data_IF_070255577818
#
_entry.id   IF_070255577818
#
_cell.length_a   1.000
_cell.length_b   1.000
_cell.length_c   1.000
_cell.angle_alpha   90.00
_cell.angle_beta   90.00
_cell.angle_gamma   90.00
#
_symmetry.space_group_name_H-M   'P 1'
#
loop_
_entity.id
_entity.type
_entity.pdbx_description
1 polymer ?
#
# COMPACT_ATOMS: atom_id res chain seq x y z
N UNK A 1 -48.90 -34.88 -60.73
CA UNK A 1 -48.70 -33.58 -60.37
C UNK A 1 -47.40 -34.13 -59.52
N UNK A 2 -46.37 -33.61 -59.75
CA UNK A 2 -45.36 -32.63 -59.77
C UNK A 2 -44.44 -32.24 -58.46
N UNK A 3 -43.30 -32.35 -58.50
CA UNK A 3 -42.25 -32.08 -57.62
C UNK A 3 -42.38 -31.05 -56.77
N UNK A 4 -41.92 -31.37 -55.43
CA UNK A 4 -40.75 -29.95 -54.83
C UNK A 4 -39.93 -30.97 -53.83
N UNK A 5 -38.58 -31.16 -53.94
CA UNK A 5 -37.55 -30.37 -53.48
C UNK A 5 -36.63 -30.83 -52.50
N UNK A 6 -35.56 -31.02 -52.95
CA UNK A 6 -34.21 -31.35 -51.96
C UNK A 6 -33.76 -29.84 -51.57
N UNK A 7 -33.18 -29.94 -50.76
CA UNK A 7 -32.44 -29.02 -49.37
C UNK A 7 -32.00 -29.21 -48.69
N UNK A 8 -30.34 -29.75 -48.42
CA UNK A 8 -29.44 -29.52 -48.66
C UNK A 8 -28.50 -29.29 -47.23
N UNK A 9 -27.21 -29.80 -46.87
CA UNK A 9 -26.39 -29.48 -45.53
C UNK A 9 -25.87 -27.98 -45.68
N UNK A 10 -25.54 -27.68 -44.88
CA UNK A 10 -24.46 -26.38 -44.65
C UNK A 10 -24.85 -26.25 -42.81
N UNK A 11 -24.04 -26.70 -42.04
CA UNK A 11 -23.43 -25.92 -40.87
C UNK A 11 -22.91 -26.57 -40.35
N UNK A 12 -21.42 -27.04 -40.92
CA UNK A 12 -20.33 -28.08 -40.93
C UNK A 12 -19.41 -27.01 -41.27
N UNK A 13 -19.30 -25.93 -41.97
CA UNK A 13 -18.61 -25.13 -43.10
C UNK A 13 -17.87 -23.97 -42.32
N UNK A 14 -18.40 -23.39 -41.13
CA UNK A 14 -18.21 -22.04 -40.75
C UNK A 14 -16.47 -22.25 -39.28
N UNK A 15 -16.14 -23.90 -38.96
CA UNK A 15 -14.97 -24.13 -37.94
C UNK A 15 -13.89 -23.88 -38.93
N UNK A 16 -13.90 -23.98 -39.87
CA UNK A 16 -12.22 -23.94 -40.49
C UNK A 16 -11.69 -23.08 -41.38
N UNK A 17 -12.78 -21.71 -41.30
CA UNK A 17 -12.21 -20.43 -41.78
C UNK A 17 -11.46 -19.74 -41.04
N UNK A 18 -12.05 -19.83 -39.59
CA UNK A 18 -11.20 -19.24 -38.46
C UNK A 18 -10.08 -20.14 -38.16
N UNK A 19 -9.66 -20.82 -38.32
CA UNK A 19 -8.16 -22.07 -37.85
C UNK A 19 -7.29 -21.13 -38.63
N UNK A 20 -7.69 -21.04 -40.31
CA UNK A 20 -6.59 -20.53 -40.91
C UNK A 20 -6.16 -19.09 -40.97
N UNK A 21 -7.28 -18.57 -40.03
CA UNK A 21 -7.01 -16.83 -39.90
C UNK A 21 -6.06 -16.32 -38.98
N UNK A 22 -6.32 -17.71 -37.88
CA UNK A 22 -4.87 -17.94 -37.09
C UNK A 22 -4.00 -17.73 -37.04
N UNK A 23 -3.65 -18.99 -37.89
CA UNK A 23 -2.24 -19.44 -38.29
C UNK A 23 -1.50 -18.67 -39.31
N UNK A 24 -2.53 -17.50 -40.00
CA UNK A 24 -1.68 -16.82 -40.65
C UNK A 24 -1.19 -15.93 -40.26
N UNK A 25 -1.86 -15.49 -39.11
CA UNK A 25 -1.46 -13.90 -38.19
C UNK A 25 -0.08 -14.79 -37.22
N UNK A 26 -0.17 -16.12 -37.13
CA UNK A 26 1.18 -16.79 -35.95
C UNK A 26 3.12 -16.81 -37.08
N UNK A 27 2.46 -16.90 -38.72
CA UNK A 27 3.33 -17.41 -39.26
C UNK A 27 4.00 -15.65 -40.07
N UNK A 28 3.50 -14.59 -39.94
CA UNK A 28 3.66 -13.36 -40.44
C UNK A 28 4.52 -12.63 -39.35
N UNK A 29 4.63 -12.50 -37.86
CA UNK A 29 5.55 -12.13 -36.90
C UNK A 29 7.02 -12.39 -37.03
N UNK A 30 7.55 -13.07 -37.98
CA UNK A 30 9.23 -13.82 -37.60
C UNK A 30 9.91 -13.51 -38.75
N UNK A 31 10.57 -12.16 -38.78
CA UNK A 31 11.46 -12.11 -40.15
C UNK A 31 12.40 -10.46 -39.32
N UNK A 32 13.53 -11.51 -38.73
CA UNK A 32 14.68 -10.51 -38.93
C UNK A 32 14.94 -9.12 -38.94
N UNK A 33 15.36 -8.38 -37.86
CA UNK A 33 16.16 -7.46 -38.25
C UNK A 33 17.50 -7.50 -37.70
N UNK A 34 18.63 -7.45 -38.66
CA UNK A 34 20.10 -7.21 -38.42
C UNK A 34 20.51 -6.09 -38.46
N UNK A 35 21.32 -6.10 -37.12
CA UNK A 35 22.22 -4.64 -36.69
C UNK A 35 22.92 -3.80 -37.67
N UNK A 36 22.94 -2.85 -37.24
CA UNK A 36 24.60 -2.11 -37.63
C UNK A 36 24.98 -1.89 -35.97
N UNK A 37 25.94 -3.01 -36.05
CA UNK A 37 27.61 -2.48 -35.32
C UNK A 37 27.60 -0.82 -34.89
N UNK A 38 27.07 -0.61 -33.66
CA UNK A 38 27.95 0.98 -32.85
C UNK A 38 28.97 0.29 -32.32
N UNK A 39 29.97 1.06 -32.22
CA UNK A 39 31.54 0.63 -31.48
C UNK A 39 31.30 1.09 -29.97
N UNK A 40 32.17 0.04 -29.57
CA UNK A 40 32.35 -0.01 -27.89
C UNK A 40 33.03 1.22 -27.50
N UNK A 41 32.77 1.87 -26.92
CA UNK A 41 33.69 2.84 -26.01
C UNK A 41 35.10 2.16 -24.87
N UNK A 42 35.89 2.72 -25.14
CA UNK A 42 37.49 2.02 -23.87
C UNK A 42 36.65 2.20 -22.23
N UNK A 43 37.36 1.18 -21.86
CA UNK A 43 37.77 1.30 -20.55
C UNK A 43 38.11 2.86 -19.52
N UNK A 44 37.30 2.98 -18.20
CA UNK A 44 37.53 4.02 -17.80
C UNK A 44 36.53 5.07 -17.33
N UNK A 45 35.31 4.58 -16.23
CA UNK A 45 35.00 5.14 -15.71
C UNK A 45 34.04 4.40 -14.03
N UNK A 46 34.80 4.36 -13.00
CA UNK A 46 33.74 3.94 -12.11
C UNK A 46 33.34 5.48 -11.36
N UNK A 47 32.04 5.44 -11.55
CA UNK A 47 31.01 6.64 -11.23
C UNK A 47 29.45 5.73 -11.19
N UNK A 48 29.25 5.77 -9.74
CA UNK A 48 27.91 5.87 -9.79
C UNK A 48 26.91 4.95 -10.25
N UNK A 49 26.47 3.82 -9.33
CA UNK A 49 25.57 2.96 -9.72
C UNK A 49 24.02 3.90 -9.50
N UNK A 50 23.96 4.67 -9.54
CA UNK A 50 22.53 5.64 -10.01
C UNK A 50 21.84 5.62 -11.15
N UNK A 51 20.39 4.68 -11.13
CA UNK A 51 19.24 4.94 -12.32
C UNK A 51 20.03 3.92 -13.38
N UNK A 52 19.88 2.64 -13.30
CA UNK A 52 19.83 1.42 -14.11
C UNK A 52 18.23 1.09 -13.59
N UNK A 53 17.06 1.03 -14.67
CA UNK A 53 15.68 0.85 -14.13
C UNK A 53 16.01 -0.63 -14.53
N UNK A 54 15.37 -1.35 -13.12
CA UNK A 54 15.38 -2.89 -13.07
C UNK A 54 15.32 -3.30 -14.24
N UNK A 55 15.91 -4.52 -14.38
CA UNK A 55 15.11 -5.48 -15.88
C UNK A 55 14.39 -6.47 -15.19
N UNK A 56 12.82 -6.14 -15.79
CA UNK A 56 11.48 -6.77 -15.53
C UNK A 56 11.98 -7.50 -13.83
N UNK A 57 11.99 -6.90 -12.63
CA UNK A 57 12.22 -7.64 -11.14
C UNK A 57 11.90 -6.47 -10.13
N UNK A 58 11.20 -7.12 -9.37
CA UNK A 58 10.95 -6.31 -7.56
C UNK A 58 12.31 -6.42 -7.34
N UNK A 59 12.80 -5.19 -6.46
CA UNK A 59 13.35 -4.56 -6.10
C UNK A 59 14.25 -5.21 -4.78
N UNK A 60 15.50 -5.04 -4.55
CA UNK A 60 16.40 -6.30 -3.88
C UNK A 60 15.76 -6.36 -2.60
N UNK A 61 15.68 -7.12 -1.36
CA UNK A 61 15.01 -7.52 -0.19
C UNK A 61 16.51 -6.26 0.60
N UNK A 62 15.83 -5.51 1.25
CA UNK A 62 16.74 -4.45 2.30
C UNK A 62 16.35 -5.08 3.47
N UNK A 63 17.63 -4.84 4.26
CA UNK A 63 18.20 -5.52 5.74
C UNK A 63 16.81 -4.62 6.68
N UNK A 64 16.24 -5.35 8.13
CA UNK A 64 15.48 -4.56 8.50
C UNK A 64 15.87 -3.68 9.65
N UNK A 65 15.03 -2.75 10.03
CA UNK A 65 15.41 -1.43 10.78
C UNK A 65 14.82 -1.41 12.02
N UNK A 66 14.93 -2.07 12.83
CA UNK A 66 14.39 -1.82 14.27
C UNK A 66 13.56 -0.52 15.04
N UNK A 67 13.37 -0.26 15.55
CA UNK A 67 12.93 0.82 16.69
C UNK A 67 12.19 1.75 16.93
N UNK A 68 10.81 1.80 15.81
CA UNK A 68 10.07 3.00 15.30
C UNK A 68 8.92 2.18 15.21
N UNK A 69 8.04 2.75 15.75
CA UNK A 69 6.87 2.94 15.62
C UNK A 69 5.66 3.12 14.41
N UNK A 70 5.21 2.41 13.90
CA UNK A 70 3.87 3.32 12.40
C UNK A 70 3.22 4.67 12.99
N UNK A 71 3.07 5.67 12.05
CA UNK A 71 2.36 6.85 12.19
C UNK A 71 1.74 7.13 11.55
N UNK A 72 2.03 6.48 9.95
CA UNK A 72 1.36 6.80 9.21
C UNK A 72 1.33 5.97 7.71
N UNK A 73 0.42 5.53 6.50
CA UNK A 73 0.49 4.21 5.43
C UNK A 73 0.17 5.44 4.51
N UNK A 74 0.88 4.92 3.47
CA UNK A 74 0.92 5.77 2.00
C UNK A 74 1.17 4.39 0.90
N UNK A 75 0.16 4.80 0.50
CA UNK A 75 0.45 4.38 -1.06
C UNK A 75 -0.12 5.11 -1.93
N UNK A 76 0.86 5.26 -2.55
CA UNK A 76 0.73 6.71 -3.54
C UNK A 76 -0.30 6.48 -5.40
N UNK A 77 0.22 5.64 -5.54
CA UNK A 77 -0.56 4.48 -6.15
C UNK A 77 -2.07 4.32 -6.42
N UNK A 78 -2.67 4.27 -4.83
CA UNK A 78 -3.64 4.27 -4.82
C UNK A 78 -4.63 5.58 -4.06
N UNK A 79 -3.66 6.49 -3.93
CA UNK A 79 -4.08 8.14 -3.52
C UNK A 79 -4.85 7.75 -2.28
N UNK A 80 -3.88 6.88 -1.44
CA UNK A 80 -4.02 6.31 -0.32
C UNK A 80 -3.34 7.18 0.89
N UNK A 81 -3.33 8.23 1.70
CA UNK A 81 -2.82 8.19 3.04
C UNK A 81 -3.67 8.29 4.03
N UNK A 82 -3.23 7.40 5.45
CA UNK A 82 -3.98 7.20 6.15
C UNK A 82 -2.92 7.30 7.81
N UNK A 83 -3.64 7.71 8.60
CA UNK A 83 -3.28 7.46 9.70
C UNK A 83 -3.38 6.03 10.47
N UNK A 84 -2.41 5.62 11.18
CA UNK A 84 -1.89 4.21 11.82
C UNK A 84 -2.06 4.61 13.41
N UNK A 85 -2.90 3.63 14.09
CA UNK A 85 -3.29 3.47 15.15
C UNK A 85 -2.96 2.04 16.29
N UNK A 86 -2.64 1.69 16.97
CA UNK A 86 -1.97 0.70 17.49
C UNK A 86 -3.18 0.36 18.45
N UNK A 87 -3.34 -1.09 18.22
CA UNK A 87 -4.19 -2.13 18.52
C UNK A 87 -4.17 -3.72 18.83
N UNK A 88 -4.69 -4.02 19.89
CA UNK A 88 -4.80 -5.42 19.56
C UNK A 88 -5.19 -6.57 19.20
N UNK A 89 -5.68 -7.92 19.73
CA UNK A 89 -6.35 -8.70 19.35
C UNK A 89 -7.83 -8.39 19.80
N UNK A 90 -8.80 -8.79 19.09
CA UNK A 90 -10.56 -8.66 19.39
C UNK A 90 -10.57 -10.19 20.05
N UNK A 91 -11.30 -10.91 20.29
CA UNK A 91 -12.40 -12.11 21.16
C UNK A 91 -11.94 -13.42 20.18
N UNK A 92 -11.57 -13.09 19.36
CA UNK A 92 -11.63 -14.58 18.05
C UNK A 92 -10.12 -14.66 17.24
N UNK A 93 -9.22 -13.51 18.07
CA UNK A 93 -7.69 -13.25 17.71
C UNK A 93 -7.85 -13.04 16.64
N UNK A 94 -7.91 -11.90 15.68
CA UNK A 94 -7.97 -11.05 14.53
C UNK A 94 -7.48 -9.81 15.31
N UNK A 95 -6.66 -9.01 14.50
CA UNK A 95 -6.27 -7.40 14.99
C UNK A 95 -7.67 -7.04 14.75
N UNK A 96 -8.15 -5.95 15.90
CA UNK A 96 -8.90 -5.23 16.43
C UNK A 96 -8.75 -4.12 15.32
N UNK A 97 -9.90 -3.67 14.05
CA UNK A 97 -10.09 -2.92 13.37
C UNK A 97 -10.42 -1.53 14.05
N UNK A 98 -10.07 -0.16 13.14
CA UNK A 98 -10.49 1.29 13.84
C UNK A 98 -12.03 1.28 14.16
N UNK A 99 -12.94 1.89 14.50
CA UNK A 99 -14.12 1.97 15.16
C UNK A 99 -14.80 2.79 13.63
N UNK A 100 -15.89 2.08 13.46
CA UNK A 100 -16.42 2.89 11.96
C UNK A 100 -16.82 4.15 11.70
N UNK A 101 -16.43 4.60 12.80
CA UNK A 101 -16.53 6.17 12.97
C UNK A 101 -15.32 6.73 12.73
N UNK A 102 -14.01 6.47 12.35
CA UNK A 102 -12.77 6.57 11.71
C UNK A 102 -12.73 5.35 10.36
N UNK A 103 -13.52 5.62 9.45
CA UNK A 103 -13.02 4.56 7.94
C UNK A 103 -11.92 5.35 7.17
N UNK A 104 -11.09 6.56 7.40
CA UNK A 104 -9.89 6.36 7.20
C UNK A 104 -8.86 6.35 7.67
N UNK A 105 -8.87 5.33 9.14
CA UNK A 105 -7.86 4.97 10.02
C UNK A 105 -7.44 3.25 9.84
N UNK A 106 -5.86 3.12 9.67
CA UNK A 106 -5.99 1.94 9.78
C UNK A 106 -5.01 1.34 10.87
N UNK A 107 -5.09 0.14 11.41
CA UNK A 107 -5.10 -0.46 13.02
C UNK A 107 -3.43 -0.86 12.83
N UNK A 108 -2.78 -1.10 13.36
CA UNK A 108 -1.53 -2.06 13.59
C UNK A 108 -1.31 -3.08 14.74
N UNK A 109 -1.03 -4.06 14.65
CA UNK A 109 -0.91 -5.02 15.45
C UNK A 109 -0.03 -4.83 16.60
N UNK A 110 -0.26 -3.92 17.58
CA UNK A 110 0.61 -3.60 18.48
C UNK A 110 1.67 -4.59 19.08
N UNK A 111 1.24 -5.57 19.33
CA UNK A 111 1.99 -6.41 19.87
C UNK A 111 3.26 -7.40 19.26
N UNK A 112 2.83 -7.24 17.95
CA UNK A 112 3.49 -7.46 16.83
C UNK A 112 4.71 -6.61 16.42
N UNK A 113 5.40 -7.24 15.40
CA UNK A 113 6.95 -6.47 14.82
C UNK A 113 6.16 -5.06 14.09
N UNK A 114 6.89 -3.94 14.72
CA UNK A 114 7.08 -2.86 13.93
C UNK A 114 7.44 -3.02 12.41
N UNK A 115 6.57 -1.63 11.68
CA UNK A 115 6.91 -2.16 10.16
C UNK A 115 8.63 -1.75 10.03
N UNK A 116 9.32 -2.46 9.48
CA UNK A 116 10.62 -2.30 9.33
C UNK A 116 11.37 -3.56 10.27
N UNK A 117 10.70 -3.76 11.42
CA UNK A 117 11.75 -4.97 12.34
C UNK A 117 11.85 -5.94 11.72
N UNK A 118 12.85 -7.05 11.67
CA UNK A 118 12.24 -8.89 11.31
C UNK A 118 10.88 -9.26 11.88
N UNK A 119 10.61 -9.74 10.99
CA UNK A 119 9.11 -10.56 10.88
C UNK A 119 7.59 -9.68 10.58
N UNK A 120 6.62 -10.08 10.39
CA UNK A 120 5.60 -9.78 9.89
C UNK A 120 4.46 -8.74 10.09
N UNK A 121 4.55 -7.15 10.04
CA UNK A 121 3.94 -6.39 10.99
C UNK A 121 2.83 -6.49 10.09
N UNK A 122 1.14 -6.38 10.68
CA UNK A 122 0.26 -6.47 10.29
C UNK A 122 -0.74 -5.15 10.83
N UNK A 123 -1.13 -4.98 9.49
CA UNK A 123 -2.41 -3.61 9.25
C UNK A 123 -3.81 -3.98 8.76
N UNK A 124 -4.40 -4.04 9.20
CA UNK A 124 -5.85 -3.85 9.18
C UNK A 124 -7.04 -2.74 8.92
N UNK A 125 -8.02 -2.57 8.02
CA UNK A 125 -8.54 -1.69 8.05
C UNK A 125 -9.84 -1.79 7.07
N UNK A 126 -11.20 -1.04 7.23
CA UNK A 126 -12.05 -1.29 6.66
C UNK A 126 -12.48 -0.99 5.17
N UNK A 127 -13.31 -2.01 4.00
CA UNK A 127 -13.08 -1.63 2.99
C UNK A 127 -14.32 -0.77 2.74
N UNK A 128 -15.38 -0.98 3.21
CA UNK A 128 -15.82 0.25 3.42
C UNK A 128 -16.69 0.01 4.41
N UNK A 129 -17.82 1.34 4.74
CA UNK A 129 -18.40 1.57 6.15
C UNK A 129 -20.18 1.47 5.54
N UNK A 130 -21.13 1.58 6.53
CA UNK A 130 -22.78 1.64 5.88
C UNK A 130 -22.73 2.40 4.85
N UNK A 131 -22.13 4.09 4.80
CA UNK A 131 -22.23 5.18 4.33
C UNK A 131 -21.12 5.69 3.18
N UNK A 132 -20.14 4.68 2.76
CA UNK A 132 -18.86 5.00 2.18
C UNK A 132 -17.95 4.29 1.81
N UNK A 133 -17.29 4.46 1.07
CA UNK A 133 -15.61 3.47 0.93
C UNK A 133 -14.85 3.96 2.16
N UNK A 134 -14.03 3.33 2.42
CA UNK A 134 -12.99 3.06 3.50
C UNK A 134 -12.05 3.07 3.17
N UNK A 135 -10.74 3.00 3.93
CA UNK A 135 -9.19 3.64 3.82
C UNK A 135 -8.90 2.35 2.75
N UNK A 136 -9.37 0.83 3.30
CA UNK A 136 -8.72 0.05 2.21
C UNK A 136 -9.73 -0.65 0.23
N UNK A 137 -10.94 0.31 1.08
CA UNK A 137 -11.63 0.31 -0.42
C UNK A 137 -11.05 -0.26 -1.64
N UNK A 138 -10.09 0.33 -2.28
CA UNK A 138 -9.17 0.14 -3.18
C UNK A 138 -7.77 -0.77 -2.95
N UNK A 139 -7.96 -1.44 -1.95
CA UNK A 139 -6.85 -1.97 -1.83
C UNK A 139 -6.57 -3.26 -2.77
N UNK A 140 -7.68 -4.66 -3.11
CA UNK A 140 -8.46 -4.77 -3.81
C UNK A 140 -7.77 -5.18 -5.60
N UNK A 141 -7.30 -3.73 -5.52
CA UNK A 141 -6.57 -2.92 -6.93
C UNK A 141 -4.97 -2.90 -6.83
N UNK A 142 -4.62 -2.90 -5.87
CA UNK A 142 -3.32 -2.79 -5.15
C UNK A 142 -2.48 -4.20 -6.40
N UNK A 143 -1.43 -3.69 -7.03
CA UNK A 143 -0.61 -4.36 -7.97
C UNK A 143 0.20 -5.34 -7.22
N UNK A 144 1.37 -6.24 -7.40
CA UNK A 144 2.57 -6.68 -7.49
C UNK A 144 3.58 -5.52 -7.62
N UNK A 145 4.45 -5.09 -6.98
CA UNK A 145 5.52 -4.13 -7.76
C UNK A 145 5.03 -2.63 -7.17
N UNK A 146 3.91 -2.40 -6.27
CA UNK A 146 3.53 -1.40 -5.44
C UNK A 146 4.07 -1.16 -4.66
N UNK A 147 4.79 0.15 -4.69
CA UNK A 147 5.76 0.81 -3.78
C UNK A 147 4.52 1.26 -2.07
N UNK A 148 4.85 0.39 -1.27
CA UNK A 148 4.33 1.24 0.28
C UNK A 148 5.13 1.73 0.97
N UNK A 149 4.95 2.92 1.47
CA UNK A 149 5.58 3.84 2.64
C UNK A 149 4.56 3.80 3.66
N UNK A 150 5.44 3.52 4.74
CA UNK A 150 5.42 3.64 6.41
C UNK A 150 6.21 4.49 7.28
N UNK A 151 5.53 5.60 7.34
CA UNK A 151 6.16 6.83 7.89
C UNK A 151 6.39 6.24 9.20
N UNK A 152 7.24 6.74 10.10
CA UNK A 152 7.63 6.36 11.42
C UNK A 152 8.08 7.32 12.61
N UNK A 153 8.09 6.66 13.87
CA UNK A 153 7.60 7.65 14.84
C UNK A 153 9.23 8.53 15.12
N UNK A 154 10.04 8.11 14.42
CA UNK A 154 11.53 8.67 14.68
C UNK A 154 11.73 9.54 13.63
N UNK A 155 10.78 10.31 12.66
CA UNK A 155 10.85 10.39 11.50
C UNK A 155 11.29 10.24 10.44
N UNK A 156 12.06 8.91 9.97
CA UNK A 156 12.31 8.21 9.49
C UNK A 156 10.74 7.17 8.00
N UNK A 157 10.71 6.64 7.36
CA UNK A 157 10.29 6.22 6.53
C UNK A 157 10.67 4.63 6.29
N UNK A 158 9.96 3.48 6.51
CA UNK A 158 10.26 2.05 5.58
C UNK A 158 8.85 2.10 4.48
N UNK A 159 10.49 1.72 3.39
CA UNK A 159 9.30 1.09 2.18
C UNK A 159 9.41 -0.09 2.00
N UNK A 160 8.25 -0.47 1.37
CA UNK A 160 7.81 -1.83 1.24
C UNK A 160 7.59 -2.26 -0.38
N UNK A 161 7.66 -3.26 -0.78
CA UNK A 161 7.16 -3.85 -2.31
C UNK A 161 6.06 -5.17 -2.56
N UNK A 162 5.39 -4.74 -2.74
CA UNK A 162 3.90 -5.45 -2.65
C UNK A 162 4.55 -6.77 -3.43
N UNK A 163 4.37 -7.52 -2.96
CA UNK A 163 5.16 -8.97 -3.28
C UNK A 163 3.69 -10.38 -3.78
N UNK A 164 2.90 -9.88 -2.94
CA UNK A 164 1.86 -11.04 -3.32
C UNK A 164 0.37 -9.99 -2.61
N UNK A 165 -0.65 -10.25 -3.75
CA UNK A 165 -1.91 -10.28 -3.00
C UNK A 165 -3.14 -11.27 -3.50
N UNK A 166 -3.56 -11.86 -2.53
CA UNK A 166 -4.10 -13.07 -1.87
C UNK A 166 -5.72 -13.02 -1.75
N UNK A 167 -6.12 -13.70 -1.98
CA UNK A 167 -7.56 -13.71 -1.76
C UNK A 167 -8.37 -14.91 -0.25
N UNK A 168 -8.40 -14.62 0.79
CA UNK A 168 -8.45 -15.66 1.53
C UNK A 168 -9.69 -16.02 2.09
N UNK A 169 -10.79 -16.85 1.89
CA UNK A 169 -12.03 -16.86 1.96
C UNK A 169 -12.06 -17.19 3.92
N UNK A 170 -13.49 -16.37 4.26
CA UNK A 170 -13.37 -16.43 6.18
C UNK A 170 -13.37 -17.66 6.68
N UNK A 171 -13.77 -19.32 5.88
CA UNK A 171 -14.25 -20.24 6.55
C UNK A 171 -12.55 -21.20 6.26
N UNK A 172 -11.59 -20.57 5.98
CA UNK A 172 -10.08 -20.87 5.63
C UNK A 172 -9.03 -19.97 6.49
N UNK A 173 -9.31 -18.87 6.90
CA UNK A 173 -8.71 -17.87 7.71
C UNK A 173 -7.49 -18.81 9.00
N UNK A 174 -6.83 -18.86 8.53
CA UNK A 174 -5.99 -19.36 9.53
C UNK A 174 -4.91 -18.06 9.72
N UNK A 175 -5.06 -17.85 11.02
CA UNK A 175 -4.33 -17.00 11.77
C UNK A 175 -3.16 -16.36 11.56
N UNK A 176 -2.59 -18.09 11.60
CA UNK A 176 -0.62 -18.21 12.11
C UNK A 176 -0.39 -17.98 10.46
N UNK A 177 -0.92 -18.53 9.58
CA UNK A 177 -0.62 -18.16 8.36
C UNK A 177 -0.71 -17.12 7.77
N UNK A 178 -2.01 -16.53 8.06
CA UNK A 178 -1.83 -14.58 7.60
C UNK A 178 -1.21 -13.84 8.30
N UNK A 179 -0.68 -13.97 9.16
CA UNK A 179 -0.47 -13.14 9.95
C UNK A 179 1.10 -13.20 10.19
N UNK A 180 1.61 -14.60 10.11
CA UNK A 180 3.17 -14.99 10.42
C UNK A 180 3.42 -14.40 8.84
N UNK A 181 5.42 -14.13 9.16
CA UNK A 181 6.36 -13.91 8.09
C UNK A 181 6.16 -15.23 7.18
N UNK A 182 6.90 -14.65 6.03
CA UNK A 182 7.03 -15.75 5.19
C UNK A 182 8.78 -16.45 5.60
N UNK A 183 9.19 -15.22 5.88
CA UNK A 183 10.53 -15.72 6.40
C UNK A 183 10.80 -14.69 8.09
N UNK A 184 11.09 -15.44 8.75
CA UNK A 184 11.22 -14.67 10.39
C UNK A 184 12.67 -13.38 10.41
N UNK A 185 13.18 -13.48 9.33
CA UNK A 185 14.51 -12.40 9.27
C UNK A 185 14.11 -11.56 8.09
N UNK A 186 13.34 -11.56 7.95
CA UNK A 186 12.94 -9.98 6.43
C UNK A 186 12.13 -9.24 7.76
N UNK A 187 11.57 -8.31 6.95
CA UNK A 187 10.69 -7.51 7.21
C UNK A 187 9.67 -7.14 6.34
N UNK A 188 8.47 -7.74 6.59
CA UNK A 188 7.47 -7.93 5.84
C UNK A 188 6.44 -7.60 6.49
N UNK A 189 5.13 -6.78 5.89
CA UNK A 189 4.06 -6.20 6.15
C UNK A 189 3.01 -7.08 5.18
N UNK A 190 1.38 -6.84 5.86
CA UNK A 190 0.84 -7.26 6.08
C UNK A 190 -0.38 -6.29 5.86
N UNK A 191 -1.10 -5.83 5.04
CA UNK A 191 -2.19 -5.44 4.66
C UNK A 191 -3.24 -6.13 4.71
N UNK A 192 -4.47 -6.01 5.39
CA UNK A 192 -5.75 -7.21 5.38
C UNK A 192 -6.94 -6.28 5.39
N UNK A 193 -7.79 -6.41 4.65
CA UNK A 193 -9.59 -5.91 4.48
C UNK A 193 -10.05 -6.69 4.34
N UNK A 194 -11.26 -6.57 4.67
CA UNK A 194 -12.67 -7.35 3.86
C UNK A 194 -12.86 -7.55 2.36
N UNK A 195 -12.72 -8.55 1.59
CA UNK A 195 -13.05 -9.00 0.90
C UNK A 195 -14.28 -9.99 -0.04
N UNK A 196 -14.40 -9.67 -1.34
CA UNK A 196 -15.02 -10.99 -1.77
C UNK A 196 -16.19 -10.61 -2.16
N UNK A 197 -17.33 -11.66 -2.54
CA UNK A 197 -18.62 -11.48 -2.61
C UNK A 197 -19.16 -10.82 -1.13
N UNK A 198 -20.16 -9.51 -1.25
CA UNK A 198 -20.78 -9.48 0.19
C UNK A 198 -22.15 -10.16 0.19
N UNK A 199 -22.14 -10.60 1.29
CA UNK A 199 -23.32 -11.46 1.53
C UNK A 199 -24.59 -10.27 2.42
N UNK A 200 -25.50 -10.06 1.45
CA UNK A 200 -26.71 -9.43 1.92
C UNK A 200 -27.20 -10.10 3.18
N UNK A 201 -27.14 -11.39 3.15
CA UNK A 201 -27.80 -11.93 4.17
C UNK A 201 -27.71 -12.07 5.43
N UNK A 202 -25.94 -12.28 5.56
CA UNK A 202 -25.58 -12.36 6.86
C UNK A 202 -24.56 -11.23 7.46
N UNK A 203 -24.56 -9.98 6.21
CA UNK A 203 -24.09 -8.51 6.13
C UNK A 203 -22.27 -8.89 5.70
N UNK A 204 -22.07 -9.45 5.91
CA UNK A 204 -20.55 -9.90 5.90
C UNK A 204 -19.90 -10.20 4.27
N UNK A 205 -18.91 -9.65 4.52
CA UNK A 205 -17.96 -10.23 2.94
C UNK A 205 -17.06 -11.51 3.78
N UNK A 206 -17.21 -12.11 2.16
CA UNK A 206 -17.13 -13.96 2.39
C UNK A 206 -15.68 -14.19 2.35
N UNK A 207 -14.52 -13.11 2.19
CA UNK A 207 -13.15 -13.63 1.88
C UNK A 207 -12.65 -11.87 2.92
N UNK A 208 -10.88 -12.39 2.76
CA UNK A 208 -10.12 -10.90 3.16
C UNK A 208 -9.19 -10.74 2.58
N UNK A 209 -9.41 -9.97 1.57
CA UNK A 209 -7.96 -9.80 0.84
C UNK A 209 -6.74 -9.39 1.82
N UNK A 210 -5.58 -10.18 1.41
CA UNK A 210 -3.89 -9.75 2.01
C UNK A 210 -3.11 -9.91 0.91
N UNK A 211 -2.74 -8.45 1.28
CA UNK A 211 -1.35 -7.92 0.29
C UNK A 211 -0.17 -8.32 1.17
N UNK A 212 0.71 -8.97 1.04
CA UNK A 212 1.98 -9.41 1.36
C UNK A 212 2.82 -7.90 0.57
N UNK A 213 4.11 -7.64 1.43
CA UNK A 213 4.97 -6.77 0.90
C UNK A 213 6.05 -6.70 2.08
N UNK A 214 7.08 -6.42 1.55
CA UNK A 214 8.86 -7.19 1.88
C UNK A 214 9.74 -6.12 1.58
N UNK A 215 10.60 -5.26 3.11
CA UNK A 215 11.02 -3.94 2.90
C UNK A 215 11.98 -4.10 1.82
N UNK A 216 12.01 -2.89 1.21
CA UNK A 216 12.98 -2.72 0.03
C UNK A 216 13.79 -1.61 -0.02
N UNK A 217 14.13 -0.56 1.05
CA UNK A 217 14.35 0.71 1.47
C UNK A 217 14.29 1.57 2.94
N UNK A 218 14.79 2.16 2.84
CA UNK A 218 14.30 3.45 4.14
C UNK A 218 14.63 4.56 3.33
N UNK A 219 14.28 5.94 4.22
CA UNK A 219 14.13 7.40 4.02
C UNK A 219 13.77 7.69 4.88
N UNK A 220 13.57 9.54 4.69
CA UNK A 220 13.14 10.19 6.09
C UNK A 220 12.31 10.56 5.07
N UNK A 221 10.94 11.17 6.06
CA UNK A 221 10.15 11.80 6.31
C UNK A 221 10.10 13.51 5.52
N UNK A 222 10.08 13.81 5.35
CA UNK A 222 10.09 15.68 4.41
C UNK A 222 8.61 15.83 5.62
N UNK A 223 8.87 16.47 6.41
CA UNK A 223 7.61 17.06 6.96
C UNK A 223 7.01 17.89 6.10
N UNK A 224 5.65 17.74 6.14
CA UNK A 224 4.83 18.27 5.40
C UNK A 224 4.87 19.92 5.40
N UNK A 225 4.05 20.81 4.93
CA UNK A 225 4.37 22.31 5.53
C UNK A 225 3.06 22.01 6.57
N UNK A 226 4.12 23.04 7.82
CA UNK A 226 2.88 23.36 8.90
C UNK A 226 2.50 24.12 8.73
N UNK A 227 0.98 24.79 8.08
CA UNK A 227 0.53 26.02 8.06
C UNK A 227 0.79 27.06 8.86
N UNK A 228 1.69 28.41 8.47
CA UNK A 228 1.56 29.07 10.11
C UNK A 228 0.28 29.14 10.84
N UNK A 229 0.16 28.98 12.33
CA UNK A 229 -0.41 29.23 13.05
C UNK A 229 -0.15 30.48 13.05
N UNK A 230 -1.56 31.29 12.98
CA UNK A 230 -1.95 32.56 13.28
C UNK A 230 -1.21 32.81 14.99
N UNK A 231 -0.24 33.42 15.05
CA UNK A 231 0.20 33.93 16.51
C UNK A 231 -0.20 35.02 16.08
N UNK A 232 -1.49 35.56 17.00
CA UNK A 232 -2.51 36.71 17.46
C UNK A 232 -1.63 37.38 18.65
N UNK A 233 -0.32 37.62 18.31
CA UNK A 233 0.63 38.42 19.66
C UNK A 233 -0.06 39.55 19.55
N UNK A 234 -1.10 39.91 20.55
CA UNK A 234 -1.72 41.61 21.15
C UNK A 234 -0.42 41.90 22.37
N UNK A 235 0.54 42.38 22.13
CA UNK A 235 1.29 43.31 22.43
C UNK A 235 1.62 44.95 22.86
N UNK A 236 0.49 45.01 23.07
CA UNK A 236 0.37 46.80 23.60
C UNK A 236 0.78 47.09 24.77
N UNK A 237 2.42 47.27 25.05
CA UNK A 237 2.80 47.91 26.14
C UNK A 237 2.70 49.52 25.56
N UNK A 238 1.55 50.29 26.70
CA UNK A 238 1.73 52.07 26.79
C UNK A 238 2.27 52.11 28.02
N UNK A 239 3.16 52.90 27.65
CA UNK A 239 4.02 53.80 29.25
C UNK A 239 2.91 54.78 29.43
N UNK A 240 2.68 54.95 30.84
CA UNK A 240 2.90 56.66 31.09
C UNK A 240 3.06 56.60 32.74
N UNK A 241 4.02 57.07 32.91
CA UNK A 241 4.82 57.30 34.29
C UNK A 241 3.89 58.25 35.32
N UNK A 242 4.53 58.56 36.28
CA UNK A 242 4.22 59.87 37.15
C UNK A 242 5.32 59.32 38.78
N UNK A 243 6.38 59.58 38.75
CA UNK A 243 7.26 60.01 40.23
C UNK A 243 6.87 60.88 40.67
N UNK A 244 6.38 61.07 42.16
CA UNK A 244 6.17 61.22 43.44
C UNK A 244 6.86 60.51 44.61
N UNK A 245 8.07 60.84 45.14
CA UNK A 245 8.71 61.71 46.02
C UNK A 245 8.44 61.22 47.18
N UNK A 246 9.33 60.77 48.40
CA UNK A 246 9.53 61.23 49.65
C UNK A 246 8.87 60.75 50.63
N UNK A 247 9.88 60.35 52.15
CA UNK A 247 9.07 60.25 52.91
C UNK A 247 9.23 58.95 54.02
N UNK A 248 10.50 59.20 54.83
CA UNK A 248 10.37 58.27 56.23
C UNK A 248 9.31 58.59 57.14
N UNK A 249 9.45 58.20 58.16
CA UNK A 249 9.75 56.26 58.87
C UNK A 249 9.02 56.01 59.67
N UNK A 250 9.36 54.57 60.39
CA UNK A 250 8.78 53.93 61.23
C UNK A 250 7.81 54.17 62.50
N UNK A 251 7.84 52.78 62.98
CA UNK A 251 6.74 51.93 64.54
C UNK A 251 5.47 51.59 63.35
N UNK A 252 4.33 50.60 64.22
CA UNK A 252 5.22 49.84 65.77
C UNK A 252 4.81 48.39 65.41
#
# INVERSE_FOLDING_TARGET
>A
MSDKRTGGGSRLLTGVAWAAMMLALWLVGNDTVEEPIAKAPKTGDVVAAEDRPPALGLPPVHVPVPGAGPQALIIKALGLRAPIEAHGLDQLGGVEAPPYERPNAVAWYQDGPQPGSPGAAVLVGHVDTKRSPAVFYELSNIKRGTAITVVRSDGSTANFTVDDVSLVANDKFDVDKVYGPADTKRAELRLITCGGDYDRAQREYKANVVVSAYLTGTGHAVPGPVAPGGGSGSGTGSGSGTAVAAGEPRQS
#
